data_IF_515709368911
#
_entry.id   IF_515709368911
#
_cell.length_a   1.000
_cell.length_b   1.000
_cell.length_c   1.000
_cell.angle_alpha   90.00
_cell.angle_beta   90.00
_cell.angle_gamma   90.00
#
_symmetry.space_group_name_H-M   'P 1'
#
loop_
_entity.id
_entity.type
_entity.pdbx_description
1 polymer ?
#
# COMPACT_ATOMS: atom_id res chain seq x y z
N UNK A 1 -68.28 18.56 -27.35
CA UNK A 1 -67.05 19.33 -27.79
C UNK A 1 -65.85 19.00 -26.75
N UNK A 2 -65.21 17.92 -26.53
CA UNK A 2 -64.90 17.26 -25.24
C UNK A 2 -63.18 17.11 -26.06
N UNK A 3 -62.13 18.09 -25.64
CA UNK A 3 -60.68 17.94 -25.92
C UNK A 3 -60.31 17.10 -24.71
N UNK A 4 -59.78 15.59 -25.43
CA UNK A 4 -58.90 14.87 -24.72
C UNK A 4 -57.50 15.02 -24.87
N UNK A 5 -56.93 15.35 -22.95
CA UNK A 5 -55.86 15.36 -23.06
C UNK A 5 -54.68 13.36 -22.84
N UNK A 6 -53.87 13.75 -23.91
CA UNK A 6 -53.63 12.56 -23.84
C UNK A 6 -52.56 12.44 -22.91
N UNK A 7 -52.38 11.32 -21.56
CA UNK A 7 -51.39 11.48 -20.50
C UNK A 7 -50.60 10.68 -21.44
N UNK A 8 -48.88 11.60 -21.55
CA UNK A 8 -48.16 10.99 -21.71
C UNK A 8 -47.57 10.02 -20.95
N UNK A 9 -47.81 8.38 -21.64
CA UNK A 9 -47.46 7.23 -20.38
C UNK A 9 -45.47 8.06 -20.25
N UNK A 10 -45.27 7.63 -18.84
CA UNK A 10 -44.31 7.73 -18.22
C UNK A 10 -43.42 6.89 -18.46
N UNK A 11 -42.50 6.38 -19.45
CA UNK A 11 -41.04 5.98 -19.67
C UNK A 11 -40.00 5.67 -18.34
N UNK A 12 -40.51 5.01 -17.18
CA UNK A 12 -39.65 4.68 -15.98
C UNK A 12 -38.88 4.26 -16.51
N UNK A 13 -37.45 5.45 -16.12
CA UNK A 13 -36.17 4.91 -16.93
C UNK A 13 -36.05 3.94 -15.67
N UNK A 14 -35.34 2.84 -16.19
CA UNK A 14 -34.46 1.84 -15.42
C UNK A 14 -33.47 2.31 -14.17
N UNK A 15 -34.41 2.16 -12.63
CA UNK A 15 -33.27 1.92 -11.60
C UNK A 15 -31.99 1.31 -12.42
N UNK A 16 -31.08 1.75 -12.85
CA UNK A 16 -29.40 1.07 -13.49
C UNK A 16 -28.74 1.40 -12.37
N UNK A 17 -28.36 0.60 -11.15
CA UNK A 17 -27.42 0.16 -10.38
C UNK A 17 -26.23 -0.25 -11.09
N UNK A 18 -24.87 -0.21 -10.76
CA UNK A 18 -24.09 -0.46 -11.26
C UNK A 18 -24.11 -2.50 -11.08
N UNK A 19 -24.34 -2.94 -12.49
CA UNK A 19 -24.55 -4.68 -12.38
C UNK A 19 -23.23 -4.81 -12.64
N UNK A 20 -23.25 -5.82 -11.69
CA UNK A 20 -21.55 -7.03 -11.27
C UNK A 20 -22.29 -8.28 -12.03
N UNK A 21 -21.62 -9.19 -12.89
CA UNK A 21 -21.96 -10.42 -12.96
C UNK A 21 -20.39 -11.25 -12.62
N UNK A 22 -20.37 -12.48 -11.79
CA UNK A 22 -19.88 -13.80 -11.47
C UNK A 22 -20.10 -14.20 -12.76
N UNK A 23 -18.45 -15.00 -13.15
CA UNK A 23 -18.77 -16.51 -14.07
C UNK A 23 -17.67 -17.36 -13.38
N UNK A 24 -17.28 -18.42 -13.69
CA UNK A 24 -16.51 -19.81 -12.88
C UNK A 24 -16.35 -19.72 -14.19
N UNK A 25 -14.16 -20.10 -13.93
CA UNK A 25 -13.27 -20.21 -14.86
C UNK A 25 -13.73 -22.30 -14.26
N UNK A 26 -13.77 -22.66 -15.54
CA UNK A 26 -13.88 -24.43 -15.58
C UNK A 26 -13.10 -25.06 -16.76
N UNK A 27 -13.85 -25.65 -17.21
CA UNK A 27 -13.17 -26.27 -18.23
C UNK A 27 -12.97 -25.69 -19.71
N UNK A 28 -14.00 -24.69 -19.74
CA UNK A 28 -14.49 -23.62 -20.70
C UNK A 28 -13.42 -22.64 -20.88
N UNK A 29 -12.83 -22.97 -22.04
CA UNK A 29 -11.67 -21.90 -21.89
C UNK A 29 -12.50 -20.25 -22.64
N UNK A 30 -13.43 -19.99 -22.90
CA UNK A 30 -14.16 -19.01 -23.23
C UNK A 30 -15.67 -18.42 -22.49
N UNK A 31 -15.60 -17.35 -22.06
CA UNK A 31 -16.86 -16.58 -22.00
C UNK A 31 -17.43 -15.72 -22.11
N UNK A 32 -18.47 -15.30 -22.14
CA UNK A 32 -19.32 -14.03 -22.93
C UNK A 32 -20.59 -13.43 -21.50
N UNK A 33 -20.10 -12.19 -20.99
CA UNK A 33 -20.28 -11.87 -20.33
C UNK A 33 -21.23 -10.28 -20.79
N UNK A 34 -22.45 -9.84 -20.12
CA UNK A 34 -23.36 -8.19 -20.68
C UNK A 34 -23.83 -7.64 -19.77
N UNK A 35 -22.78 -6.71 -19.21
CA UNK A 35 -22.95 -5.89 -18.04
C UNK A 35 -23.72 -4.73 -18.68
N UNK A 36 -24.72 -3.81 -17.69
CA UNK A 36 -25.69 -2.92 -18.55
C UNK A 36 -25.19 -1.95 -16.59
N UNK A 37 -25.25 -0.59 -17.16
CA UNK A 37 -24.87 0.59 -15.72
C UNK A 37 -25.30 1.68 -16.43
N UNK A 38 -24.65 2.59 -15.50
CA UNK A 38 -25.08 3.87 -15.21
C UNK A 38 -23.13 4.80 -14.68
N UNK A 39 -23.00 5.65 -15.52
CA UNK A 39 -21.70 6.23 -15.09
C UNK A 39 -22.02 7.75 -14.63
N UNK A 40 -21.80 8.11 -13.30
CA UNK A 40 -22.65 9.11 -12.30
C UNK A 40 -20.93 9.73 -12.09
N UNK A 41 -21.48 11.19 -11.86
CA UNK A 41 -20.62 12.01 -10.90
C UNK A 41 -21.08 12.88 -9.81
N UNK A 42 -20.55 13.09 -8.66
CA UNK A 42 -21.07 13.68 -7.81
C UNK A 42 -20.90 15.03 -7.91
N UNK A 43 -22.60 15.85 -7.71
CA UNK A 43 -22.58 16.97 -7.61
C UNK A 43 -22.16 17.83 -6.58
N UNK A 44 -21.42 18.84 -6.33
CA UNK A 44 -20.79 19.52 -4.65
C UNK A 44 -21.38 20.67 -5.12
N UNK A 45 -21.63 21.28 -3.67
CA UNK A 45 -22.09 22.35 -3.77
C UNK A 45 -21.22 23.46 -2.55
N UNK A 46 -20.89 24.65 -2.63
CA UNK A 46 -20.11 25.19 -2.04
C UNK A 46 -21.06 25.81 -0.66
N UNK A 47 -21.08 25.17 0.81
CA UNK A 47 -22.07 25.93 1.80
C UNK A 47 -21.06 26.50 2.55
N UNK A 48 -21.49 27.12 3.00
CA UNK A 48 -21.29 28.22 4.43
C UNK A 48 -22.02 27.56 5.73
N UNK A 49 -20.66 27.11 5.96
CA UNK A 49 -21.18 26.42 7.36
C UNK A 49 -20.53 27.13 8.58
N UNK A 50 -21.84 27.52 9.43
CA UNK A 50 -22.01 28.62 10.61
C UNK A 50 -21.30 27.81 11.66
N UNK A 51 -20.14 28.38 12.45
CA UNK A 51 -19.35 27.71 13.58
C UNK A 51 -19.46 28.53 14.88
N UNK A 52 -19.06 28.63 15.53
CA UNK A 52 -18.64 29.35 17.01
C UNK A 52 -16.93 29.41 16.99
N UNK A 53 -16.53 30.40 16.59
CA UNK A 53 -15.41 30.54 16.92
C UNK A 53 -14.57 31.32 18.17
N UNK A 54 -13.26 30.53 18.96
CA UNK A 54 -13.15 31.78 20.19
C UNK A 54 -11.89 32.68 19.64
N UNK A 55 -11.23 33.98 20.18
CA UNK A 55 -9.98 34.74 20.35
C UNK A 55 -10.25 34.96 21.69
N UNK A 56 -8.70 34.92 22.35
CA UNK A 56 -8.41 35.77 23.30
C UNK A 56 -8.22 37.00 23.45
N UNK A 57 -8.72 37.83 24.76
CA UNK A 57 -9.47 39.33 24.65
C UNK A 57 -8.60 39.98 25.74
N UNK A 58 -7.43 40.70 25.83
CA UNK A 58 -7.23 41.24 26.78
C UNK A 58 -8.14 41.67 28.15
N UNK A 59 -8.33 41.52 29.27
CA UNK A 59 -9.01 41.84 29.91
C UNK A 59 -8.69 42.83 30.87
N UNK A 60 -7.71 42.86 31.47
CA UNK A 60 -7.12 43.53 32.46
C UNK A 60 -5.42 43.47 32.88
N UNK A 61 -4.97 44.06 33.61
CA UNK A 61 -3.80 43.28 34.42
C UNK A 61 -3.79 43.40 35.78
N UNK A 62 -3.62 41.83 36.43
CA UNK A 62 -3.54 42.02 37.54
C UNK A 62 -2.48 41.64 38.22
N UNK A 63 -2.53 42.21 39.46
CA UNK A 63 -1.69 42.81 40.47
C UNK A 63 -1.23 41.50 40.65
N UNK A 64 0.07 40.23 40.73
CA UNK A 64 0.31 38.94 41.15
C UNK A 64 1.57 39.07 41.89
N UNK A 65 1.61 38.77 43.22
CA UNK A 65 2.46 39.23 44.21
C UNK A 65 3.37 37.14 44.73
N UNK A 66 4.60 37.92 44.90
CA UNK A 66 5.25 36.63 45.48
C UNK A 66 6.37 37.33 46.41
N UNK A 67 6.38 36.03 47.38
CA UNK A 67 7.55 36.00 48.28
C UNK A 67 9.03 35.69 47.91
N UNK A 68 9.76 36.81 47.91
CA UNK A 68 11.26 36.58 47.30
C UNK A 68 12.19 36.45 48.66
N UNK A 69 12.88 35.76 48.92
CA UNK A 69 14.35 36.05 50.10
C UNK A 69 15.06 36.97 49.04
N UNK A 70 15.59 37.65 50.07
CA UNK A 70 16.38 38.85 49.86
C UNK A 70 17.32 38.98 50.92
N UNK A 71 18.78 38.47 50.60
CA UNK A 71 19.83 38.35 51.91
C UNK A 71 20.26 40.15 52.10
N UNK A 72 19.82 40.44 53.17
CA UNK A 72 20.14 41.78 54.28
C UNK A 72 20.89 41.47 55.19
N UNK A 73 22.45 42.72 54.31
CA UNK A 73 23.27 42.64 55.68
C UNK A 73 23.24 44.21 56.63
N UNK A 74 23.64 43.80 57.88
CA UNK A 74 23.79 45.12 58.31
C UNK A 74 25.39 44.76 59.30
N UNK A 75 26.18 45.54 59.93
CA UNK A 75 26.78 45.48 60.66
C UNK A 75 26.62 45.44 62.02
N UNK A 76 26.89 44.19 63.02
CA UNK A 76 26.85 44.51 64.40
C UNK A 76 27.14 45.09 65.78
N UNK A 77 26.92 45.96 66.51
CA UNK A 77 27.73 46.97 67.00
C UNK A 77 29.47 46.80 67.81
N UNK A 78 30.40 45.74 66.99
CA UNK A 78 31.63 45.17 66.78
C UNK A 78 31.98 45.54 65.63
N UNK A 79 31.06 45.60 64.52
CA UNK A 79 31.63 46.03 63.23
C UNK A 79 31.88 44.66 62.19
N UNK A 80 30.94 43.33 62.96
CA UNK A 80 30.69 42.51 62.10
C UNK A 80 29.89 42.24 60.98
N UNK A 81 29.74 42.08 59.91
CA UNK A 81 28.73 41.93 59.22
C UNK A 81 27.62 40.80 58.94
N UNK A 82 26.77 40.87 59.45
CA UNK A 82 26.02 39.90 59.80
C UNK A 82 24.89 40.29 58.70
N UNK A 83 24.53 38.68 57.97
CA UNK A 83 23.55 38.42 56.65
C UNK A 83 22.23 37.44 56.95
N UNK A 84 21.25 37.97 56.99
CA UNK A 84 20.14 37.59 57.00
C UNK A 84 19.07 37.40 55.84
N UNK A 85 18.38 36.14 55.46
CA UNK A 85 17.67 36.56 54.32
C UNK A 85 16.12 36.96 55.42
N UNK A 86 15.68 38.31 54.36
CA UNK A 86 14.37 38.81 54.90
C UNK A 86 13.77 38.64 53.51
N UNK A 87 11.95 38.05 53.99
CA UNK A 87 11.12 38.19 52.62
C UNK A 87 10.96 39.38 52.52
N UNK A 88 11.07 39.78 51.14
CA UNK A 88 10.06 40.78 50.04
C UNK A 88 9.38 40.22 49.74
N UNK A 89 7.92 41.04 49.61
CA UNK A 89 7.16 41.27 48.85
C UNK A 89 7.26 41.68 47.57
N UNK A 90 7.25 41.16 46.33
CA UNK A 90 7.76 41.76 45.18
C UNK A 90 6.14 41.14 43.85
N UNK A 91 5.66 42.53 43.43
CA UNK A 91 4.45 42.36 42.84
C UNK A 91 4.81 42.66 41.37
N UNK A 92 4.05 42.16 40.69
CA UNK A 92 4.01 42.44 39.00
C UNK A 92 2.82 42.33 38.37
N UNK A 93 2.99 43.01 37.08
CA UNK A 93 1.18 42.88 36.98
C UNK A 93 1.34 42.21 35.40
N UNK A 94 0.61 41.24 35.55
CA UNK A 94 0.30 39.87 34.81
C UNK A 94 -0.73 40.20 34.15
N UNK A 95 -0.69 40.39 32.72
CA UNK A 95 -1.91 40.33 31.98
C UNK A 95 -2.52 39.47 31.99
N UNK A 96 -4.33 39.71 32.12
CA UNK A 96 -5.21 38.30 31.89
C UNK A 96 -5.82 38.53 30.88
N UNK A 97 -6.03 37.28 30.37
CA UNK A 97 -7.58 36.74 28.77
C UNK A 97 -8.08 36.24 29.27
N UNK A 98 -9.34 36.61 28.58
CA UNK A 98 -10.63 35.52 28.55
C UNK A 98 -10.85 35.24 27.46
N UNK A 99 -11.41 33.79 27.43
CA UNK A 99 -12.06 33.92 25.65
C UNK A 99 -13.19 33.97 25.52
N UNK A 100 -13.14 35.06 24.17
CA UNK A 100 -14.27 35.60 23.89
C UNK A 100 -14.73 34.65 22.43
N UNK A 101 -16.08 34.39 22.88
CA UNK A 101 -16.87 32.92 21.73
C UNK A 101 -17.63 34.39 20.98
N UNK A 102 -16.96 33.92 19.70
CA UNK A 102 -18.26 34.89 18.14
C UNK A 102 -18.81 33.93 17.39
N UNK A 103 -19.82 34.23 16.39
CA UNK A 103 -19.92 33.26 15.55
C UNK A 103 -19.53 33.75 14.26
N UNK A 104 -18.79 32.87 13.35
CA UNK A 104 -17.79 32.94 12.64
C UNK A 104 -18.47 31.61 11.71
N UNK A 105 -18.22 31.78 10.19
CA UNK A 105 -18.39 30.28 9.34
C UNK A 105 -17.13 30.13 8.68
N UNK A 106 -17.23 29.04 7.73
CA UNK A 106 -16.02 28.51 6.85
C UNK A 106 -16.88 28.19 6.00
N UNK A 107 -16.65 27.93 4.59
CA UNK A 107 -16.96 27.68 3.38
C UNK A 107 -16.10 26.53 3.55
N UNK A 108 -17.54 24.98 2.94
CA UNK A 108 -16.68 23.76 2.64
C UNK A 108 -17.79 23.21 1.67
N UNK A 109 -16.99 22.42 1.19
CA UNK A 109 -17.96 21.48 -0.20
C UNK A 109 -18.81 20.83 0.09
N UNK A 110 -19.91 20.37 -0.21
CA UNK A 110 -20.50 18.78 0.19
C UNK A 110 -21.34 18.44 -0.81
N UNK A 111 -21.23 17.22 -0.76
CA UNK A 111 -22.52 16.55 -1.87
C UNK A 111 -23.73 16.84 -1.76
N UNK A 112 -24.25 17.45 -2.66
CA UNK A 112 -25.88 17.61 -3.19
C UNK A 112 -26.37 16.44 -4.04
N UNK A 113 -25.77 16.06 -4.63
CA UNK A 113 -26.32 14.94 -5.60
C UNK A 113 -25.31 14.43 -5.99
N UNK A 114 -26.01 13.93 -7.26
CA UNK A 114 -25.66 12.72 -8.16
C UNK A 114 -26.67 13.21 -9.63
N UNK A 115 -25.37 13.49 -10.77
CA UNK A 115 -25.89 13.41 -12.10
C UNK A 115 -25.20 12.38 -13.17
N UNK A 116 -26.30 12.03 -13.77
CA UNK A 116 -25.73 10.75 -15.11
C UNK A 116 -24.97 11.35 -16.05
N UNK A 117 -24.20 10.76 -16.32
CA UNK A 117 -23.76 11.72 -17.66
C UNK A 117 -23.90 10.29 -18.80
N UNK A 118 -23.62 8.93 -18.42
CA UNK A 118 -23.85 7.58 -19.26
C UNK A 118 -24.62 6.79 -19.01
N UNK A 119 -25.67 5.93 -19.75
CA UNK A 119 -25.63 5.21 -19.56
C UNK A 119 -24.83 3.67 -20.71
N UNK A 120 -24.05 3.06 -19.80
CA UNK A 120 -23.43 1.93 -20.13
C UNK A 120 -23.99 0.71 -20.43
N UNK A 121 -23.32 0.32 -21.76
CA UNK A 121 -23.89 -0.90 -21.99
C UNK A 121 -21.59 -2.11 -22.19
N UNK A 122 -21.68 -2.90 -21.66
CA UNK A 122 -20.51 -3.73 -21.88
C UNK A 122 -20.78 -5.05 -22.45
N UNK A 123 -19.79 -5.34 -23.34
CA UNK A 123 -20.22 -6.80 -23.76
C UNK A 123 -18.47 -7.37 -23.64
N UNK A 124 -18.37 -8.14 -22.51
CA UNK A 124 -16.91 -8.80 -22.31
C UNK A 124 -16.69 -10.11 -23.03
N UNK A 125 -15.89 -10.35 -23.51
CA UNK A 125 -15.56 -11.64 -23.71
C UNK A 125 -14.24 -11.84 -23.43
N UNK A 126 -14.59 -13.29 -22.44
CA UNK A 126 -13.27 -13.74 -21.69
C UNK A 126 -12.57 -14.92 -21.86
N UNK A 127 -11.27 -14.99 -22.35
CA UNK A 127 -10.67 -15.63 -23.04
C UNK A 127 -9.87 -16.34 -22.05
N UNK A 128 -9.59 -17.65 -21.20
CA UNK A 128 -8.73 -18.42 -20.53
C UNK A 128 -7.96 -19.12 -20.74
N UNK A 129 -6.99 -18.77 -20.14
CA UNK A 129 -5.44 -20.00 -20.41
C UNK A 129 -4.84 -20.33 -19.25
N UNK A 130 -5.44 -21.59 -18.97
CA UNK A 130 -4.90 -22.66 -17.82
C UNK A 130 -3.72 -23.41 -18.28
N UNK A 131 -2.74 -23.86 -16.85
CA UNK A 131 -2.46 -25.61 -17.34
C UNK A 131 -2.64 -26.47 -17.95
N UNK A 132 -2.16 -27.35 -18.76
CA UNK A 132 -3.21 -28.57 -19.58
C UNK A 132 -2.89 -29.21 -18.74
N UNK A 133 -4.26 -29.95 -18.46
CA UNK A 133 -5.49 -31.10 -17.25
C UNK A 133 -5.32 -30.44 -16.49
N UNK A 134 -5.29 -28.82 -16.13
CA UNK A 134 -6.02 -28.42 -15.14
C UNK A 134 -7.41 -28.13 -15.23
N UNK A 135 -8.68 -28.14 -14.25
CA UNK A 135 -9.69 -28.06 -14.02
C UNK A 135 -10.00 -26.94 -13.11
N UNK A 136 -9.66 -25.11 -13.01
CA UNK A 136 -9.68 -24.73 -12.66
C UNK A 136 -11.28 -24.47 -11.77
N UNK A 137 -11.27 -23.63 -10.39
CA UNK A 137 -12.61 -23.48 -10.18
C UNK A 137 -12.77 -22.05 -9.53
N UNK A 138 -11.80 -21.32 -10.29
CA UNK A 138 -11.84 -19.84 -10.02
C UNK A 138 -13.41 -18.69 -10.56
N UNK A 139 -13.76 -18.27 -9.27
CA UNK A 139 -14.54 -17.11 -9.79
C UNK A 139 -14.54 -15.66 -9.78
N UNK A 140 -14.64 -15.47 -11.13
CA UNK A 140 -14.56 -13.89 -11.26
C UNK A 140 -15.56 -12.95 -11.00
N UNK A 141 -15.62 -11.96 -10.40
CA UNK A 141 -16.26 -10.69 -10.83
C UNK A 141 -16.13 -10.12 -12.30
N UNK A 142 -16.94 -9.42 -13.11
CA UNK A 142 -16.56 -8.19 -13.64
C UNK A 142 -17.88 -7.43 -13.04
N UNK A 143 -17.41 -5.65 -12.95
CA UNK A 143 -18.15 -5.05 -12.83
C UNK A 143 -18.34 -3.52 -13.64
N UNK A 144 -19.30 -2.72 -13.89
CA UNK A 144 -18.88 -0.98 -14.18
C UNK A 144 -18.82 -0.66 -12.97
N UNK A 145 -17.50 0.27 -13.29
CA UNK A 145 -16.89 1.24 -12.30
C UNK A 145 -18.07 2.47 -12.62
N UNK A 146 -18.73 2.92 -11.39
CA UNK A 146 -19.94 3.83 -11.29
C UNK A 146 -19.69 5.16 -12.02
N UNK A 147 -18.34 5.25 -11.51
CA UNK A 147 -17.03 6.88 -12.26
C UNK A 147 -16.71 7.08 -13.67
N UNK A 148 -15.87 6.53 -13.97
CA UNK A 148 -15.41 5.94 -15.01
C UNK A 148 -16.30 5.40 -16.24
N UNK A 149 -17.29 4.83 -16.04
CA UNK A 149 -18.21 4.08 -16.74
C UNK A 149 -16.95 2.85 -17.66
N UNK A 150 -16.23 2.08 -16.73
CA UNK A 150 -15.47 0.97 -17.30
C UNK A 150 -15.99 -0.30 -16.84
N UNK A 151 -15.02 -1.28 -17.46
CA UNK A 151 -15.34 -2.37 -17.05
C UNK A 151 -13.57 -2.72 -15.86
N UNK A 152 -14.07 -3.38 -14.42
CA UNK A 152 -13.17 -3.83 -13.75
C UNK A 152 -13.58 -5.26 -13.41
N UNK A 153 -12.48 -5.54 -12.84
CA UNK A 153 -12.26 -7.37 -12.74
C UNK A 153 -12.28 -7.64 -11.37
N UNK A 154 -12.84 -8.61 -11.03
CA UNK A 154 -12.24 -9.00 -9.04
C UNK A 154 -12.07 -10.27 -9.02
N UNK A 155 -11.54 -11.00 -8.15
CA UNK A 155 -11.65 -12.20 -7.68
C UNK A 155 -12.80 -12.32 -6.68
N UNK A 156 -13.88 -13.16 -7.27
CA UNK A 156 -15.14 -13.36 -6.07
C UNK A 156 -14.75 -14.29 -5.30
N UNK A 157 -14.33 -16.02 -5.74
CA UNK A 157 -13.88 -17.21 -4.74
C UNK A 157 -12.82 -17.40 -5.28
N UNK A 158 -11.74 -17.33 -4.41
CA UNK A 158 -10.54 -18.37 -5.44
C UNK A 158 -10.35 -19.77 -4.44
N UNK A 159 -9.74 -20.40 -5.16
CA UNK A 159 -9.28 -21.95 -4.63
C UNK A 159 -8.26 -21.94 -4.25
N UNK A 160 -6.91 -20.92 -4.69
CA UNK A 160 -5.88 -20.73 -4.02
C UNK A 160 -4.94 -21.68 -4.59
N UNK A 161 -5.31 -22.58 -5.35
CA UNK A 161 -4.49 -23.26 -6.55
C UNK A 161 -3.95 -22.54 -7.47
N UNK A 162 -4.62 -21.58 -7.95
CA UNK A 162 -4.06 -20.39 -8.83
C UNK A 162 -3.74 -19.12 -8.77
N UNK A 163 -2.79 -18.52 -8.98
CA UNK A 163 -2.72 -16.65 -9.07
C UNK A 163 -3.44 -16.24 -10.46
N UNK A 164 -4.68 -16.08 -10.53
CA UNK A 164 -5.53 -15.16 -11.88
C UNK A 164 -4.75 -13.84 -11.99
N UNK A 165 -4.67 -13.63 -13.23
CA UNK A 165 -4.31 -12.60 -13.66
C UNK A 165 -5.32 -12.21 -14.87
N UNK A 166 -5.91 -11.37 -14.81
CA UNK A 166 -6.49 -10.88 -15.75
C UNK A 166 -5.72 -9.42 -16.68
N UNK A 167 -5.90 -9.49 -18.07
CA UNK A 167 -5.30 -8.32 -18.86
C UNK A 167 -7.04 -7.82 -19.85
N UNK A 168 -6.81 -6.88 -19.77
CA UNK A 168 -7.89 -6.20 -20.62
C UNK A 168 -7.71 -5.24 -21.89
N UNK A 169 -8.33 -5.26 -22.93
CA UNK A 169 -8.53 -4.39 -23.59
C UNK A 169 -9.98 -3.99 -24.60
N UNK A 170 -9.75 -2.31 -23.90
CA UNK A 170 -11.64 -2.38 -24.00
C UNK A 170 -11.77 -1.32 -25.16
N UNK A 171 -12.51 -1.46 -26.25
CA UNK A 171 -12.85 0.04 -27.64
C UNK A 171 -14.33 0.43 -26.48
N UNK A 172 -14.37 1.62 -26.86
CA UNK A 172 -15.25 2.64 -26.37
C UNK A 172 -16.25 3.28 -27.26
N UNK A 173 -17.28 3.34 -27.67
CA UNK A 173 -17.95 3.84 -28.51
C UNK A 173 -18.90 5.02 -27.63
N UNK A 174 -19.15 6.16 -27.89
CA UNK A 174 -20.00 7.19 -26.86
C UNK A 174 -21.33 7.57 -28.19
N UNK A 175 -22.54 7.67 -28.40
CA UNK A 175 -23.72 7.88 -28.67
C UNK A 175 -24.58 8.74 -28.12
N UNK A 176 -24.41 9.94 -27.82
CA UNK A 176 -25.12 10.67 -26.66
C UNK A 176 -25.03 10.47 -25.47
N UNK A 177 -26.30 9.80 -24.93
CA UNK A 177 -26.03 9.59 -23.38
C UNK A 177 -25.76 8.37 -23.47
N UNK A 178 -25.58 7.24 -24.38
CA UNK A 178 -25.13 5.88 -24.12
C UNK A 178 -23.55 5.41 -24.62
N UNK A 179 -22.94 4.67 -23.93
CA UNK A 179 -21.10 4.29 -23.70
C UNK A 179 -21.58 3.00 -24.03
N UNK A 180 -21.21 2.50 -25.26
CA UNK A 180 -20.77 1.26 -25.76
C UNK A 180 -19.40 0.49 -25.16
N UNK A 181 -19.42 -0.05 -24.46
CA UNK A 181 -17.99 -1.12 -24.36
C UNK A 181 -17.67 -1.73 -24.78
N UNK A 182 -16.77 -2.70 -25.41
CA UNK A 182 -16.34 -4.13 -26.14
C UNK A 182 -14.80 -4.34 -25.14
N UNK A 183 -14.94 -5.09 -24.47
CA UNK A 183 -13.97 -5.24 -23.57
C UNK A 183 -13.47 -7.27 -24.21
N UNK A 184 -12.57 -7.43 -23.81
CA UNK A 184 -11.63 -8.14 -24.50
C UNK A 184 -10.92 -8.67 -23.35
N UNK A 185 -10.82 -9.99 -22.46
CA UNK A 185 -10.12 -10.07 -21.04
C UNK A 185 -9.57 -11.59 -21.31
N UNK A 186 -8.24 -11.36 -21.30
CA UNK A 186 -7.02 -12.23 -21.36
C UNK A 186 -7.24 -12.56 -19.69
N UNK A 187 -7.35 -13.85 -19.54
CA UNK A 187 -7.39 -14.57 -18.17
C UNK A 187 -6.00 -15.51 -18.18
N UNK A 188 -5.22 -15.27 -17.75
CA UNK A 188 -3.78 -16.43 -17.12
C UNK A 188 -3.88 -16.83 -15.94
N UNK A 189 -3.96 -18.34 -15.73
CA UNK A 189 -4.04 -18.89 -14.61
C UNK A 189 -2.65 -19.60 -14.17
N UNK A 190 -1.81 -19.17 -13.16
CA UNK A 190 -0.79 -19.61 -13.05
C UNK A 190 -0.81 -20.64 -11.48
N UNK A 191 -0.41 -21.84 -11.48
CA UNK A 191 -0.30 -22.54 -10.47
C UNK A 191 0.76 -22.45 -9.13
N UNK A 192 0.03 -21.80 -8.20
CA UNK A 192 0.42 -21.70 -6.57
C UNK A 192 1.37 -22.92 -6.12
N UNK A 193 1.21 -23.91 -6.42
CA UNK A 193 1.87 -25.35 -5.94
C UNK A 193 3.50 -24.87 -5.90
N UNK A 194 4.04 -24.44 -7.49
CA UNK A 194 5.26 -24.38 -7.22
C UNK A 194 5.65 -23.17 -6.09
N UNK A 195 4.82 -21.79 -6.23
CA UNK A 195 5.91 -20.93 -5.58
C UNK A 195 5.44 -21.23 -3.82
N UNK A 196 4.20 -21.50 -3.43
CA UNK A 196 3.80 -21.78 -2.28
C UNK A 196 4.92 -23.07 -1.55
N UNK A 197 5.76 -24.12 -2.33
CA UNK A 197 6.55 -24.82 -2.15
C UNK A 197 7.90 -24.11 -1.80
N UNK A 198 8.14 -22.68 -2.61
CA UNK A 198 8.86 -22.53 -2.73
C UNK A 198 9.33 -21.49 -1.12
N UNK A 199 8.07 -20.61 -1.15
CA UNK A 199 8.25 -19.80 0.21
C UNK A 199 7.77 -20.72 1.29
N UNK A 200 7.70 -21.86 1.56
CA UNK A 200 6.99 -22.71 2.47
C UNK A 200 9.50 -23.42 2.89
N UNK A 201 9.19 -23.85 1.86
CA UNK A 201 10.37 -24.31 2.12
C UNK A 201 12.11 -23.19 1.94
N UNK A 202 11.40 -22.22 1.37
CA UNK A 202 12.62 -21.09 2.12
C UNK A 202 14.24 -21.06 0.97
N UNK A 203 14.76 -20.30 1.53
CA UNK A 203 16.13 -20.49 1.74
C UNK A 203 16.70 -20.89 2.62
N UNK A 204 17.67 -22.36 2.22
CA UNK A 204 18.28 -23.38 3.60
C UNK A 204 19.88 -23.26 2.95
N UNK A 205 20.38 -23.95 3.99
CA UNK A 205 22.34 -23.96 3.68
C UNK A 205 22.71 -23.30 3.39
N UNK A 206 22.36 -22.05 3.94
CA UNK A 206 23.34 -20.43 3.47
C UNK A 206 24.50 -20.67 4.46
N UNK A 207 25.91 -20.78 3.26
CA UNK A 207 27.03 -20.14 3.58
C UNK A 207 27.25 -19.17 2.91
N UNK A 208 29.10 -18.58 2.79
CA UNK A 208 29.28 -17.40 2.80
C UNK A 208 30.81 -17.70 2.36
N UNK A 209 31.89 -17.98 2.14
CA UNK A 209 33.08 -18.09 1.72
C UNK A 209 33.88 -17.11 0.52
N UNK A 210 34.52 -16.51 1.18
CA UNK A 210 35.44 -15.98 0.22
C UNK A 210 34.89 -15.00 -0.81
N UNK A 211 33.72 -13.82 -0.23
CA UNK A 211 33.15 -13.15 -1.02
C UNK A 211 31.86 -13.74 -1.76
N UNK A 212 31.88 -15.42 -1.99
CA UNK A 212 30.98 -16.32 -2.74
C UNK A 212 29.77 -16.46 -1.61
N UNK A 213 28.42 -16.04 -1.80
CA UNK A 213 27.23 -16.71 -1.18
C UNK A 213 26.95 -17.88 -1.67
N UNK A 214 26.42 -19.16 -0.83
CA UNK A 214 25.96 -20.22 -1.68
C UNK A 214 24.61 -20.13 -0.38
N UNK A 215 23.35 -20.65 -1.35
CA UNK A 215 22.56 -21.32 -0.24
C UNK A 215 21.39 -22.26 -0.97
N UNK A 216 20.85 -22.87 -0.54
CA UNK A 216 19.83 -23.85 -1.78
C UNK A 216 18.58 -23.32 -1.05
N UNK A 217 17.58 -23.85 -2.84
CA UNK A 217 16.16 -22.98 -2.87
C UNK A 217 15.61 -24.70 -3.48
N UNK A 218 14.02 -24.95 -3.77
CA UNK A 218 13.54 -26.10 -4.21
C UNK A 218 14.35 -25.45 -5.72
N UNK A 219 13.82 -26.63 -6.48
CA UNK A 219 14.24 -26.86 -8.06
C UNK A 219 13.46 -25.56 -8.65
N UNK A 220 13.76 -25.65 -9.73
CA UNK A 220 12.68 -24.40 -10.60
C UNK A 220 11.97 -23.17 -9.93
N UNK A 221 12.65 -22.75 -8.73
CA UNK A 221 12.00 -21.76 -7.60
C UNK A 221 12.35 -19.98 -8.50
N UNK A 222 12.78 -20.13 -9.82
CA UNK A 222 13.45 -18.52 -10.50
C UNK A 222 12.45 -18.87 -11.48
N UNK A 223 11.07 -18.55 -11.26
CA UNK A 223 10.50 -18.24 -12.16
C UNK A 223 10.14 -16.64 -12.20
N UNK A 224 9.08 -16.27 -13.65
CA UNK A 224 9.00 -14.83 -13.69
C UNK A 224 8.14 -13.94 -12.01
N UNK A 225 7.96 -15.25 -11.86
CA UNK A 225 6.50 -14.84 -10.41
C UNK A 225 7.21 -14.31 -9.39
N UNK A 226 8.42 -15.41 -8.90
CA UNK A 226 9.19 -15.50 -7.86
C UNK A 226 10.50 -14.61 -7.99
N UNK A 227 11.24 -13.73 -7.55
CA UNK A 227 12.27 -12.78 -7.36
C UNK A 227 13.12 -13.09 -6.22
N UNK A 228 14.16 -13.01 -6.43
CA UNK A 228 15.52 -13.05 -4.90
C UNK A 228 15.86 -11.30 -5.03
N UNK A 229 15.89 -11.42 -3.16
CA UNK A 229 16.77 -9.79 -3.15
C UNK A 229 17.61 -10.46 -2.27
N UNK A 230 18.72 -9.57 -2.61
CA UNK A 230 19.52 -9.12 -1.93
C UNK A 230 20.14 -8.02 -0.53
N UNK A 231 19.89 -8.16 0.94
CA UNK A 231 20.23 -6.42 1.47
C UNK A 231 21.79 -7.13 1.63
N UNK A 232 22.82 -6.39 1.55
CA UNK A 232 24.27 -6.30 2.55
C UNK A 232 24.62 -5.14 3.41
N UNK A 233 24.34 -5.19 4.69
CA UNK A 233 24.44 -4.07 5.85
C UNK A 233 25.83 -4.64 6.33
N UNK A 234 26.95 -3.24 6.33
CA UNK A 234 27.86 -3.32 7.05
C UNK A 234 27.33 -2.96 8.46
N UNK A 235 27.39 -4.01 9.77
CA UNK A 235 27.09 -3.83 11.00
C UNK A 235 28.58 -2.64 11.56
N UNK A 236 27.82 -1.58 12.82
CA UNK A 236 28.49 -0.83 13.33
C UNK A 236 28.53 -0.68 14.98
N UNK A 237 29.27 -0.72 15.67
CA UNK A 237 28.89 -1.18 17.09
C UNK A 237 28.12 -0.36 17.62
N UNK A 238 28.44 0.92 17.65
CA UNK A 238 27.68 2.18 18.08
C UNK A 238 26.93 2.94 17.49
N UNK A 239 26.93 3.16 15.75
CA UNK A 239 26.09 3.62 14.91
C UNK A 239 25.72 2.48 13.96
N UNK A 240 23.88 3.66 13.46
CA UNK A 240 23.45 2.94 12.28
C UNK A 240 23.83 1.86 11.37
N UNK A 241 23.53 0.86 11.07
CA UNK A 241 24.45 0.30 10.24
C UNK A 241 24.30 0.43 8.54
N UNK A 242 25.50 0.66 7.97
CA UNK A 242 25.67 1.02 6.44
C UNK A 242 25.08 0.31 5.40
N UNK A 243 23.87 0.80 4.66
CA UNK A 243 24.02 -0.03 3.49
C UNK A 243 24.95 -0.62 2.35
N UNK A 244 25.45 -1.45 2.24
CA UNK A 244 26.00 -1.65 1.05
C UNK A 244 25.28 -2.15 0.13
N UNK A 245 24.46 -2.90 -0.43
CA UNK A 245 24.34 -3.12 -1.26
C UNK A 245 22.09 -3.80 -0.81
N UNK A 246 21.43 -3.45 -2.07
CA UNK A 246 19.66 -3.57 -1.65
C UNK A 246 19.47 -3.85 -3.06
N UNK A 247 19.21 -4.51 -3.65
CA UNK A 247 18.56 -4.97 -4.87
C UNK A 247 18.39 -6.46 -5.30
N UNK A 248 17.25 -6.19 -6.38
CA UNK A 248 17.09 -7.37 -6.91
C UNK A 248 18.23 -8.33 -7.53
N UNK A 249 18.12 -9.79 -7.30
CA UNK A 249 19.14 -10.53 -8.04
C UNK A 249 18.34 -11.35 -9.55
N UNK A 250 19.48 -10.78 -10.37
CA UNK A 250 18.51 -11.82 -11.54
C UNK A 250 19.33 -12.90 -11.67
N UNK A 251 18.11 -14.10 -12.43
CA UNK A 251 18.99 -15.46 -12.38
C UNK A 251 19.96 -15.63 -13.15
N UNK A 252 20.56 -14.42 -14.06
CA UNK A 252 21.66 -14.55 -15.03
C UNK A 252 23.18 -14.06 -13.69
N UNK A 253 22.84 -13.68 -12.86
CA UNK A 253 23.53 -13.47 -11.87
C UNK A 253 24.54 -14.78 -11.10
N UNK A 254 23.03 -15.97 -10.86
CA UNK A 254 23.28 -16.98 -9.96
C UNK A 254 24.06 -17.91 -10.76
N UNK A 255 25.02 -19.06 -10.64
CA UNK A 255 25.36 -19.75 -10.76
C UNK A 255 24.79 -21.00 -10.42
N UNK A 256 23.95 -22.18 -10.98
CA UNK A 256 22.99 -23.14 -10.61
C UNK A 256 23.55 -24.53 -10.17
N UNK A 257 23.59 -25.30 -9.52
CA UNK A 257 23.70 -26.09 -9.47
C UNK A 257 22.82 -27.16 -9.26
N UNK A 258 21.76 -28.00 -10.46
CA UNK A 258 20.14 -28.22 -10.57
C UNK A 258 20.80 -29.82 -9.51
N UNK A 259 19.67 -29.87 -8.53
CA UNK A 259 19.60 -31.62 -7.83
C UNK A 259 18.10 -31.63 -8.21
N UNK A 260 17.82 -32.85 -7.37
CA UNK A 260 16.31 -33.67 -7.74
C UNK A 260 15.02 -33.16 -6.72
N UNK A 261 15.10 -32.18 -5.74
CA UNK A 261 14.71 -31.58 -4.99
C UNK A 261 15.08 -30.28 -4.63
N UNK A 262 16.22 -30.04 -4.20
CA UNK A 262 17.01 -28.36 -4.12
C UNK A 262 18.07 -28.06 -4.91
N UNK A 263 17.88 -27.12 -5.84
CA UNK A 263 19.05 -26.82 -6.51
C UNK A 263 19.95 -25.88 -5.80
N UNK A 264 21.25 -25.91 -5.81
CA UNK A 264 22.52 -25.11 -5.03
C UNK A 264 22.84 -23.89 -5.98
N UNK A 265 22.51 -22.86 -5.08
CA UNK A 265 22.09 -21.35 -5.87
C UNK A 265 24.10 -21.00 -5.64
N UNK A 266 24.77 -20.15 -6.28
CA UNK A 266 26.12 -19.62 -5.84
C UNK A 266 25.95 -17.82 -6.90
N UNK A 267 26.44 -17.20 -5.35
CA UNK A 267 26.23 -15.57 -6.26
C UNK A 267 27.54 -15.27 -5.75
N UNK A 268 28.40 -14.54 -6.72
CA UNK A 268 29.38 -13.84 -6.43
C UNK A 268 29.01 -12.36 -5.74
N UNK A 269 29.57 -12.08 -4.62
CA UNK A 269 29.24 -10.77 -4.53
C UNK A 269 29.68 -9.45 -5.10
N UNK A 270 30.88 -10.08 -5.36
CA UNK A 270 32.00 -8.92 -6.07
C UNK A 270 31.63 -8.67 -7.54
N UNK A 271 30.43 -9.14 -8.50
CA UNK A 271 30.37 -9.19 -9.90
C UNK A 271 28.32 -8.04 -9.41
N UNK A 272 28.13 -7.68 -7.83
CA UNK A 272 27.11 -6.77 -8.10
C UNK A 272 27.15 -5.55 -8.09
N UNK A 273 27.98 -4.97 -8.29
CA UNK A 273 28.81 -3.60 -8.34
C UNK A 273 28.40 -3.10 -6.77
N UNK A 274 28.67 -3.61 -5.67
CA UNK A 274 28.81 -3.26 -4.45
C UNK A 274 29.54 -2.12 -4.38
N UNK A 275 28.96 -0.99 -3.32
CA UNK A 275 29.22 0.17 -2.77
C UNK A 275 31.22 0.06 -2.57
N UNK A 276 31.31 -1.20 -1.79
CA UNK A 276 32.35 -1.68 -1.22
C UNK A 276 32.65 -2.63 -1.01
N UNK A 277 34.31 -3.40 -1.36
CA UNK A 277 34.67 -4.61 -1.30
C UNK A 277 34.45 -5.12 0.36
N UNK A 278 33.80 -6.38 0.22
CA UNK A 278 33.80 -7.17 1.91
C UNK A 278 34.81 -7.30 2.58
N UNK A 279 35.38 -6.58 3.47
CA UNK A 279 37.03 -6.92 4.23
C UNK A 279 36.82 -7.68 5.32
N UNK A 280 37.45 -8.44 6.03
CA UNK A 280 37.18 -9.77 6.64
C UNK A 280 37.25 -9.06 7.98
N UNK A 281 37.87 -8.18 8.71
CA UNK A 281 37.90 -7.34 10.00
C UNK A 281 36.69 -6.60 10.21
N UNK A 282 35.20 -6.76 9.66
CA UNK A 282 33.66 -5.90 9.36
C UNK A 282 33.17 -7.19 9.56
N UNK A 283 32.02 -6.89 10.30
CA UNK A 283 30.48 -7.58 10.63
C UNK A 283 29.63 -6.85 9.84
N UNK A 284 29.11 -7.73 8.89
CA UNK A 284 28.14 -7.68 7.94
C UNK A 284 26.98 -8.79 8.06
N UNK A 285 25.88 -7.94 8.28
CA UNK A 285 24.50 -8.25 7.57
C UNK A 285 23.83 -8.98 6.62
N UNK A 286 23.77 -10.29 6.33
CA UNK A 286 23.43 -10.29 4.76
C UNK A 286 22.15 -11.01 4.80
N UNK A 287 20.80 -9.91 4.34
CA UNK A 287 19.50 -11.25 4.29
C UNK A 287 19.25 -11.46 2.87
N UNK A 288 18.72 -12.40 3.04
CA UNK A 288 18.36 -12.97 1.43
C UNK A 288 16.81 -13.30 1.74
N UNK A 289 16.21 -12.47 0.67
CA UNK A 289 14.59 -12.75 1.13
C UNK A 289 14.11 -13.22 -0.63
N UNK A 290 13.12 -14.36 -0.65
CA UNK A 290 12.18 -14.97 -1.51
C UNK A 290 11.31 -13.94 -2.00
N UNK A 291 10.61 -13.14 -2.71
CA UNK A 291 9.60 -12.24 -2.74
C UNK A 291 8.58 -12.45 -4.41
N UNK A 292 7.50 -12.46 -4.16
CA UNK A 292 7.05 -12.28 -5.06
C UNK A 292 6.79 -11.44 -6.25
N UNK A 293 8.05 -11.49 -7.39
CA UNK A 293 7.96 -10.67 -8.52
C UNK A 293 6.95 -9.50 -8.67
N UNK A 294 6.88 -7.97 -8.03
CA UNK A 294 6.04 -7.05 -8.10
C UNK A 294 5.77 -6.77 -9.62
N UNK A 295 6.85 -7.02 -10.45
CA UNK A 295 5.84 -6.73 -11.72
C UNK A 295 5.62 -8.25 -12.36
N UNK A 296 5.63 -9.07 -12.19
CA UNK A 296 5.16 -9.95 -12.77
C UNK A 296 3.52 -10.32 -12.09
N UNK A 297 3.39 -10.05 -10.45
CA UNK A 297 2.09 -9.63 -9.64
C UNK A 297 1.24 -9.27 -9.71
N UNK A 298 1.99 -7.52 -10.74
CA UNK A 298 1.25 -6.56 -11.14
C UNK A 298 -0.05 -7.07 -12.05
N UNK A 299 -1.54 -6.68 -12.07
CA UNK A 299 -2.74 -7.33 -12.42
C UNK A 299 -2.83 -8.60 -11.46
N UNK A 300 -2.48 -9.63 -11.18
CA UNK A 300 -3.14 -10.24 -9.96
C UNK A 300 -4.09 -10.14 -9.12
N UNK A 301 -5.67 -10.66 -9.61
CA UNK A 301 -6.39 -10.74 -8.94
C UNK A 301 -6.39 -11.28 -7.15
N UNK A 302 -6.09 -12.40 -7.13
CA UNK A 302 -5.73 -13.09 -5.77
C UNK A 302 -4.49 -13.06 -5.31
N UNK A 303 -3.81 -12.08 -5.12
CA UNK A 303 -2.21 -12.00 -4.30
C UNK A 303 -1.88 -12.34 -3.38
N UNK A 304 -3.28 -12.31 -2.45
CA UNK A 304 -3.21 -12.47 -0.93
C UNK A 304 -3.21 -13.99 -0.97
N UNK A 305 -3.68 -14.85 -1.54
CA UNK A 305 -3.65 -16.38 -2.00
C UNK A 305 -2.04 -17.13 -1.56
N UNK A 306 -0.83 -16.27 -1.87
CA UNK A 306 0.45 -16.61 -2.07
C UNK A 306 1.00 -17.05 -0.50
N UNK A 307 0.11 -16.14 0.55
CA UNK A 307 1.03 -16.34 2.26
C UNK A 307 2.13 -15.81 2.09
N UNK A 308 2.48 -15.73 3.51
CA UNK A 308 3.56 -15.03 4.27
C UNK A 308 5.17 -15.22 3.34
N UNK A 309 5.78 -14.50 3.08
CA UNK A 309 7.00 -14.14 2.32
C UNK A 309 8.24 -15.03 3.42
N UNK A 310 9.05 -15.45 2.61
CA UNK A 310 10.24 -16.59 3.16
C UNK A 310 11.40 -15.57 2.79
N UNK A 311 11.80 -15.04 4.53
CA UNK A 311 12.84 -14.52 4.60
C UNK A 311 13.79 -15.27 5.06
N UNK A 312 15.06 -15.20 4.64
CA UNK A 312 16.39 -15.75 5.83
C UNK A 312 17.86 -14.52 5.78
N UNK A 313 17.89 -14.24 7.08
CA UNK A 313 18.85 -13.60 7.25
C UNK A 313 20.42 -14.23 8.19
N UNK A 314 21.66 -14.06 7.49
CA UNK A 314 22.66 -14.73 7.87
C UNK A 314 23.36 -13.83 8.47
N UNK A 315 23.68 -13.75 9.63
CA UNK A 315 24.94 -12.56 10.69
C UNK A 315 26.19 -13.29 10.20
N UNK A 316 26.83 -12.62 9.60
CA UNK A 316 28.30 -12.47 9.34
C UNK A 316 29.26 -11.56 10.57
N UNK A 317 29.34 -13.07 11.77
CA UNK A 317 30.62 -12.45 12.91
C UNK A 317 31.98 -12.90 12.21
N UNK A 318 32.66 -11.66 12.26
CA UNK A 318 33.90 -12.17 12.07
C UNK A 318 34.97 -14.05 11.56
N UNK A 319 34.61 -14.13 11.09
CA UNK A 319 34.94 -15.48 10.52
C UNK A 319 36.45 -15.09 10.20
N UNK A 320 37.66 -15.68 11.15
CA UNK A 320 38.66 -15.89 10.71
C UNK A 320 38.87 -17.02 9.61
N UNK A 321 38.90 -16.25 8.33
CA UNK A 321 39.04 -16.44 6.90
C UNK A 321 40.90 -17.38 7.16
#
# INVERSE_FOLDING_TARGET
MWIGIAGAAGNALPAFASQSETFTIDSNSEHSLSLSGVQEHDVYQEVLVPRTCSRQVFGHYETVCHTVSHRVCHNDRRGHRICRESPRRECHQVARYYTEFYDCSYTTTVKVGTETDYYVNASINVKVTAPEGAVPHETLRASIDRHSGTVDFSAARTSGEFLVFVKESAETQVNGKQKSVQVQAEVTLVPTAGIRKAFRTGISSVDFKSGVLSFEMPTHVFSKEVQLSLTVKRQRTLWFSKKLFSGQISASALEVAEGTETSRYTLDLAKLGMKEALKNEKNYKLQIKLEPSHSALSGCLNRHDLGEEGSTELNLKKQKI
#
